data_IF_104172463766
#
_entry.id   IF_104172463766
#
_cell.length_a   1.000
_cell.length_b   1.000
_cell.length_c   1.000
_cell.angle_alpha   90.00
_cell.angle_beta   90.00
_cell.angle_gamma   90.00
#
_symmetry.space_group_name_H-M   'P 1'
#
loop_
_entity.id
_entity.type
_entity.pdbx_description
1 polymer ?
#
# COMPACT_ATOMS: atom_id res chain seq x y z
N UNK A 1 -9.47 9.33 -20.46
CA UNK A 1 -8.87 9.44 -18.79
C UNK A 1 -8.96 8.10 -18.40
N UNK A 2 -8.37 7.00 -17.88
CA UNK A 2 -8.50 5.72 -17.05
C UNK A 2 -9.40 5.71 -16.10
N UNK A 3 -10.66 4.92 -16.19
CA UNK A 3 -11.28 5.00 -14.48
C UNK A 3 -11.11 3.66 -14.15
N UNK A 4 -10.53 3.87 -12.88
CA UNK A 4 -10.72 2.98 -11.92
C UNK A 4 -11.66 2.52 -10.94
N UNK A 5 -12.30 1.71 -10.90
CA UNK A 5 -13.51 1.59 -9.85
C UNK A 5 -13.21 0.73 -9.07
N UNK A 6 -13.15 0.42 -7.67
CA UNK A 6 -13.40 -0.65 -6.36
C UNK A 6 -14.48 -1.31 -5.87
N UNK A 7 -15.34 -2.51 -5.94
CA UNK A 7 -16.53 -2.06 -5.37
C UNK A 7 -16.32 -3.07 -3.93
N UNK A 8 -16.89 -3.15 -2.93
CA UNK A 8 -16.72 -3.90 -1.48
C UNK A 8 -17.96 -5.59 -2.17
N UNK A 9 -18.06 -6.33 -1.08
CA UNK A 9 -18.61 -7.34 -1.49
C UNK A 9 -20.34 -7.26 -1.59
N UNK A 10 -20.40 -6.38 -0.98
CA UNK A 10 -22.26 -5.75 -1.31
C UNK A 10 -22.44 -5.16 -2.37
N UNK A 11 -21.80 -4.67 -3.40
CA UNK A 11 -21.48 -4.07 -4.73
C UNK A 11 -21.27 -2.50 -4.36
N UNK A 12 -21.03 -2.10 -3.61
CA UNK A 12 -21.44 -0.74 -3.25
C UNK A 12 -20.10 -0.10 -3.91
N UNK A 13 -19.65 1.31 -4.28
CA UNK A 13 -18.63 2.18 -4.35
C UNK A 13 -17.86 2.12 -3.50
N UNK A 14 -16.14 1.10 -2.99
CA UNK A 14 -15.28 1.71 -2.14
C UNK A 14 -14.61 2.90 -2.23
N UNK A 15 -14.02 2.97 -3.68
CA UNK A 15 -13.29 4.21 -4.08
C UNK A 15 -13.58 4.11 -5.70
N UNK A 16 -13.53 5.46 -6.47
CA UNK A 16 -12.69 5.57 -7.78
C UNK A 16 -11.58 6.34 -7.72
N UNK A 17 -11.12 6.14 -8.73
CA UNK A 17 -9.70 7.40 -9.58
C UNK A 17 -9.70 6.88 -10.92
N UNK A 18 -9.73 8.54 -11.16
CA UNK A 18 -9.03 8.48 -12.81
C UNK A 18 -8.22 9.17 -13.53
N UNK A 19 -7.32 8.97 -13.91
CA UNK A 19 -5.71 9.16 -14.32
C UNK A 19 -6.20 9.65 -16.01
N UNK A 20 -5.59 10.70 -16.11
CA UNK A 20 -5.49 11.74 -16.93
C UNK A 20 -3.93 11.57 -17.61
N UNK A 21 -3.67 11.75 -18.36
CA UNK A 21 -2.14 11.50 -19.36
C UNK A 21 -1.70 13.32 -19.43
N UNK A 22 -0.47 13.47 -19.62
CA UNK A 22 0.27 14.79 -19.72
C UNK A 22 0.04 15.29 -21.02
N UNK A 23 -0.43 14.93 -22.24
CA UNK A 23 -1.61 15.24 -22.90
C UNK A 23 -3.16 15.85 -23.26
N UNK A 24 -3.47 15.32 -22.35
CA UNK A 24 -4.89 15.41 -22.13
C UNK A 24 -5.85 15.02 -23.07
N UNK A 25 -5.04 14.18 -23.80
CA UNK A 25 -6.18 13.45 -24.60
C UNK A 25 -6.95 12.54 -24.13
N UNK A 26 -6.91 11.28 -25.27
CA UNK A 26 -8.01 9.45 -24.93
C UNK A 26 -6.80 9.36 -24.37
N UNK A 27 -6.73 8.69 -23.06
CA UNK A 27 -6.10 7.25 -22.27
C UNK A 27 -7.17 6.09 -22.32
N UNK A 28 -7.05 5.27 -22.15
CA UNK A 28 -7.76 4.18 -22.32
C UNK A 28 -6.77 2.77 -21.86
N UNK A 29 -7.38 2.24 -20.30
CA UNK A 29 -6.84 0.93 -19.61
C UNK A 29 -7.13 -0.09 -20.94
N UNK A 30 -6.80 -1.14 -20.29
CA UNK A 30 -6.07 -2.55 -21.30
C UNK A 30 -6.45 -3.78 -20.10
N UNK A 31 -5.77 -3.74 -19.42
CA UNK A 31 -5.59 -4.57 -18.38
C UNK A 31 -5.02 -4.28 -16.57
N UNK A 32 -5.26 -5.10 -15.90
CA UNK A 32 -5.20 -4.76 -14.45
C UNK A 32 -4.68 -6.07 -13.86
N UNK A 33 -3.85 -6.24 -13.07
CA UNK A 33 -3.23 -6.91 -11.94
C UNK A 33 -3.23 -6.72 -10.35
N UNK A 34 -3.03 -7.47 -9.81
CA UNK A 34 -3.12 -7.34 -8.55
C UNK A 34 -1.05 -6.98 -8.17
N UNK A 35 -0.74 -6.74 -7.76
CA UNK A 35 0.72 -6.43 -7.38
C UNK A 35 0.70 -6.00 -5.71
N UNK A 36 1.29 -7.10 -4.64
CA UNK A 36 1.27 -7.23 -3.24
C UNK A 36 -0.40 -6.16 -3.02
N UNK A 37 -0.41 -5.16 -1.94
CA UNK A 37 -1.22 -4.20 -1.55
C UNK A 37 -1.50 -3.11 -2.27
N UNK A 38 -1.56 -3.68 -3.54
CA UNK A 38 -1.71 -2.47 -4.30
C UNK A 38 -2.47 -3.33 -5.71
N UNK A 39 -3.08 -2.32 -6.68
CA UNK A 39 -3.41 -2.89 -8.18
C UNK A 39 -2.91 -2.06 -9.26
N UNK A 40 -2.63 -2.60 -9.95
CA UNK A 40 -1.65 -2.28 -11.42
C UNK A 40 -2.12 -2.30 -12.31
N UNK A 41 -2.66 -1.00 -12.92
CA UNK A 41 -3.50 -1.35 -14.34
C UNK A 41 -2.76 0.21 -15.41
N UNK A 42 -2.82 -0.97 -16.61
CA UNK A 42 -1.88 -0.41 -17.72
C UNK A 42 -2.48 -0.27 -19.13
N UNK A 43 -1.71 0.21 -19.54
CA UNK A 43 -2.93 0.81 -21.21
C UNK A 43 -2.06 1.92 -22.05
N UNK A 44 -2.49 2.72 -22.89
CA UNK A 44 -2.35 3.52 -23.90
C UNK A 44 -2.90 5.05 -22.76
N UNK A 45 -1.92 5.96 -22.98
CA UNK A 45 -2.03 7.02 -22.80
C UNK A 45 -1.49 8.28 -23.59
N UNK A 46 -2.63 9.60 -23.35
CA UNK A 46 -2.12 10.49 -24.91
C UNK A 46 -1.10 11.08 -24.08
N UNK A 47 0.44 11.06 -24.90
CA UNK A 47 1.80 11.66 -24.32
C UNK A 47 1.79 13.53 -25.10
N UNK A 48 2.96 13.73 -24.37
CA UNK A 48 2.95 15.24 -24.53
C UNK A 48 3.36 15.88 -26.22
N UNK A 49 4.05 14.48 -26.76
CA UNK A 49 4.04 14.78 -28.02
C UNK A 49 3.55 14.32 -29.20
N UNK A 50 2.06 14.07 -28.65
CA UNK A 50 0.97 13.75 -29.68
C UNK A 50 1.16 12.37 -30.11
N UNK A 51 1.15 11.60 -29.37
CA UNK A 51 1.75 9.79 -29.43
C UNK A 51 1.03 9.27 -28.34
N UNK A 52 1.00 7.89 -28.41
CA UNK A 52 0.31 7.26 -27.44
C UNK A 52 1.58 6.70 -26.83
N UNK A 53 1.76 6.67 -25.15
CA UNK A 53 2.79 6.11 -24.55
C UNK A 53 1.65 4.78 -23.69
N UNK A 54 2.59 3.92 -23.52
CA UNK A 54 2.54 2.77 -22.24
C UNK A 54 2.26 3.88 -20.90
N UNK A 55 1.13 3.73 -19.98
CA UNK A 55 0.87 4.27 -19.04
C UNK A 55 0.68 3.45 -18.36
N UNK A 56 1.43 2.81 -16.86
CA UNK A 56 1.03 2.18 -15.93
C UNK A 56 0.98 2.40 -14.50
N UNK A 57 -0.37 2.71 -13.96
CA UNK A 57 -0.43 2.86 -12.70
C UNK A 57 -0.68 2.89 -11.53
N UNK A 58 -0.12 2.57 -10.74
CA UNK A 58 -0.59 1.76 -9.22
C UNK A 58 -1.09 2.14 -8.15
N UNK A 59 -2.37 1.82 -7.47
CA UNK A 59 -3.01 2.24 -6.64
C UNK A 59 -2.82 1.30 -5.53
N UNK A 60 -2.98 2.07 -4.18
CA UNK A 60 -3.04 1.18 -3.01
C UNK A 60 -4.55 0.46 -3.07
N UNK A 61 -4.52 -0.75 -2.84
CA UNK A 61 -5.72 -1.46 -2.43
C UNK A 61 -6.74 -1.37 -1.29
N UNK A 62 -6.78 -0.35 -0.66
CA UNK A 62 -7.51 -0.45 0.63
C UNK A 62 -8.48 1.23 -0.15
N UNK A 63 -7.50 2.32 -0.10
CA UNK A 63 -8.17 3.68 -0.46
C UNK A 63 -7.95 4.42 -1.95
N UNK A 64 -7.34 3.68 -3.14
CA UNK A 64 -7.05 4.39 -4.50
C UNK A 64 -6.24 5.00 -4.15
N UNK A 65 -5.70 5.30 -3.39
CA UNK A 65 -4.24 6.26 -3.55
C UNK A 65 -3.27 6.27 -4.27
N UNK A 66 -3.30 7.09 -5.70
CA UNK A 66 -2.00 6.56 -6.62
C UNK A 66 -1.00 6.61 -6.08
N UNK A 67 -0.03 5.20 -6.18
CA UNK A 67 1.38 5.47 -5.38
C UNK A 67 2.48 5.83 -6.34
N UNK A 68 1.95 5.30 -7.92
CA UNK A 68 3.21 5.44 -8.86
C UNK A 68 2.57 5.27 -10.40
N UNK A 69 3.30 6.24 -11.33
CA UNK A 69 2.89 6.38 -12.44
C UNK A 69 4.48 6.11 -13.47
N UNK A 70 4.11 4.92 -14.04
CA UNK A 70 5.20 4.52 -15.02
C UNK A 70 4.82 4.84 -16.38
N UNK A 71 5.75 5.84 -17.39
CA UNK A 71 5.32 5.93 -18.80
C UNK A 71 6.42 5.22 -19.64
N UNK A 72 6.24 4.64 -20.99
CA UNK A 72 7.32 4.18 -21.58
C UNK A 72 6.93 4.64 -23.07
N UNK A 73 7.30 5.09 -23.99
CA UNK A 73 7.92 5.29 -25.09
C UNK A 73 9.02 4.71 -25.86
N UNK A 74 8.79 4.01 -26.64
CA UNK A 74 9.69 3.53 -27.67
C UNK A 74 10.89 4.95 -28.59
N UNK A 75 10.03 5.66 -28.67
CA UNK A 75 10.52 6.55 -29.58
C UNK A 75 9.33 7.97 -29.61
N UNK A 76 10.28 8.66 -29.64
CA UNK A 76 8.84 10.28 -29.54
C UNK A 76 7.75 10.37 -30.78
N UNK A 77 8.01 9.72 -31.54
CA UNK A 77 6.82 9.18 -32.78
C UNK A 77 6.32 8.37 -33.08
N UNK A 78 6.25 7.26 -31.71
CA UNK A 78 5.86 6.16 -32.19
C UNK A 78 4.61 5.92 -31.03
N UNK A 79 4.10 5.12 -31.66
CA UNK A 79 2.36 5.00 -30.55
C UNK A 79 2.64 3.67 -29.85
N UNK A 80 2.30 3.86 -28.63
CA UNK A 80 2.85 2.71 -28.11
C UNK A 80 1.85 1.96 -27.29
N UNK A 81 1.19 1.23 -27.01
CA UNK A 81 -0.20 0.59 -26.81
C UNK A 81 -0.09 -0.92 -25.80
N UNK A 82 -0.10 -0.74 -24.27
CA UNK A 82 0.54 -1.43 -23.78
C UNK A 82 -1.08 -2.42 -23.82
N UNK A 83 -1.21 -3.69 -23.81
CA UNK A 83 -2.01 -4.83 -24.05
C UNK A 83 -2.66 -5.20 -22.38
N UNK A 84 -1.56 -6.01 -21.69
CA UNK A 84 -1.68 -6.61 -20.89
C UNK A 84 0.04 -6.08 -19.61
N UNK A 85 -0.51 -6.67 -18.22
CA UNK A 85 0.15 -6.68 -17.46
C UNK A 85 -0.09 -8.03 -16.06
N UNK A 86 1.26 -8.54 -16.22
CA UNK A 86 1.17 -9.42 -15.29
C UNK A 86 2.00 -9.18 -14.25
N UNK A 87 1.89 -9.54 -12.69
CA UNK A 87 2.67 -9.35 -11.93
C UNK A 87 2.92 -11.06 -10.68
N UNK A 88 4.81 -11.08 -10.14
CA UNK A 88 4.90 -11.94 -9.83
C UNK A 88 6.20 -11.44 -8.70
N UNK A 89 6.43 -11.63 -7.75
CA UNK A 89 6.79 -11.56 -6.37
C UNK A 89 6.96 -9.62 -6.47
N UNK A 90 7.93 -9.11 -6.46
CA UNK A 90 8.26 -7.58 -6.76
C UNK A 90 8.95 -7.27 -8.27
N UNK A 91 8.45 -7.68 -9.37
CA UNK A 91 8.51 -7.95 -10.60
C UNK A 91 7.17 -7.27 -11.48
N UNK A 92 6.65 -6.52 -12.29
CA UNK A 92 5.31 -6.14 -13.03
C UNK A 92 6.09 -6.10 -14.53
N UNK A 93 5.49 -7.01 -15.31
CA UNK A 93 5.52 -7.09 -16.51
C UNK A 93 4.44 -6.53 -17.42
N UNK A 94 4.78 -5.46 -18.11
CA UNK A 94 3.70 -4.87 -19.57
C UNK A 94 4.66 -5.48 -20.93
N UNK A 95 3.26 -5.68 -21.36
CA UNK A 95 3.23 -5.80 -22.77
C UNK A 95 2.19 -5.21 -23.55
N UNK A 96 2.81 -5.12 -25.17
CA UNK A 96 1.84 -4.74 -25.78
C UNK A 96 2.56 -4.68 -27.49
N UNK A 97 2.26 -3.20 -27.97
CA UNK A 97 2.63 -2.77 -29.21
C UNK A 97 3.53 -1.62 -29.26
N UNK A 98 3.87 -1.21 -30.44
CA UNK A 98 4.93 -0.27 -30.35
C UNK A 98 5.22 0.12 -32.00
N UNK A 99 4.31 0.84 -32.36
CA UNK A 99 4.25 1.25 -33.46
C UNK A 99 5.22 2.88 -34.06
N UNK A 100 6.14 2.50 -34.64
CA UNK A 100 7.52 3.39 -35.36
C UNK A 100 6.81 4.18 -36.36
N UNK A 101 6.09 5.57 -36.38
CA UNK A 101 5.30 6.18 -37.52
C UNK A 101 7.27 6.79 -38.18
N UNK A 102 7.01 6.79 -39.64
CA UNK A 102 8.10 6.65 -40.38
C UNK A 102 7.59 8.10 -41.18
N UNK A 103 8.66 9.32 -42.17
CA UNK A 103 8.54 10.20 -42.59
C UNK A 103 7.34 9.68 -43.46
N UNK A 104 7.68 8.86 -44.41
CA UNK A 104 6.63 8.06 -45.67
C UNK A 104 5.41 7.71 -45.68
N UNK A 105 4.68 7.64 -44.33
CA UNK A 105 3.39 7.31 -43.62
C UNK A 105 3.63 5.49 -43.62
N UNK A 106 4.91 4.83 -43.96
CA UNK A 106 5.11 3.25 -43.40
C UNK A 106 5.40 3.39 -42.13
N UNK A 107 4.94 1.92 -41.38
CA UNK A 107 4.85 1.77 -39.92
C UNK A 107 5.37 0.45 -39.55
N UNK A 108 6.78 0.98 -38.90
CA UNK A 108 7.12 -0.99 -38.31
C UNK A 108 6.48 -1.16 -36.68
N UNK A 109 5.42 -2.09 -36.80
CA UNK A 109 4.85 -2.55 -35.27
C UNK A 109 6.04 -3.58 -35.02
N UNK A 110 6.43 -3.51 -33.55
CA UNK A 110 7.29 -3.94 -32.39
C UNK A 110 6.20 -4.53 -31.63
N UNK A 111 6.42 -5.72 -30.58
CA UNK A 111 6.42 -6.16 -29.55
C UNK A 111 6.96 -5.76 -28.58
N UNK A 112 6.52 -4.83 -27.93
CA UNK A 112 7.38 -4.24 -26.52
C UNK A 112 7.08 -4.85 -25.14
N UNK A 113 8.24 -5.17 -24.41
CA UNK A 113 8.04 -5.43 -23.76
C UNK A 113 8.55 -5.14 -22.14
N UNK A 114 7.99 -4.59 -21.50
CA UNK A 114 8.57 -3.34 -20.52
C UNK A 114 8.61 -4.34 -19.07
N UNK A 115 10.03 -4.60 -18.20
CA UNK A 115 10.09 -4.92 -16.78
C UNK A 115 9.95 -3.73 -15.95
N UNK A 116 9.24 -3.65 -14.95
CA UNK A 116 9.37 -2.52 -14.44
C UNK A 116 9.78 -3.14 -12.46
N UNK A 117 10.58 -2.64 -12.16
CA UNK A 117 10.99 -3.09 -10.37
C UNK A 117 10.83 -1.48 -9.97
N UNK A 118 9.35 -2.05 -9.38
CA UNK A 118 8.90 -0.78 -8.72
C UNK A 118 9.50 -1.05 -7.04
N UNK A 119 10.35 -0.20 -6.97
CA UNK A 119 11.21 -0.18 -5.63
C UNK A 119 10.30 -0.75 -4.75
N UNK A 120 10.76 -1.68 -3.31
CA UNK A 120 9.66 -1.91 -2.35
C UNK A 120 9.93 -0.22 -1.45
N UNK A 121 8.57 0.86 -1.77
CA UNK A 121 8.47 1.41 -0.64
C UNK A 121 7.99 -0.08 -0.06
N UNK A 122 8.90 0.21 0.76
CA UNK A 122 8.93 -1.12 2.22
C UNK A 122 7.53 -0.45 3.25
N UNK A 123 6.10 -0.64 2.04
CA UNK A 123 5.29 -1.01 3.41
C UNK A 123 5.06 -2.81 3.45
N UNK A 124 5.71 -3.04 4.59
CA UNK A 124 5.67 -3.74 4.92
C UNK A 124 4.32 -4.74 4.43
N UNK A 125 4.06 -6.11 3.64
CA UNK A 125 3.37 -6.30 3.47
C UNK A 125 2.32 -7.33 4.56
N UNK A 126 1.93 -6.70 5.10
CA UNK A 126 1.03 -6.47 5.96
C UNK A 126 -0.30 -6.83 5.27
N UNK A 127 -1.04 -8.66 4.98
CA UNK A 127 -2.09 -8.49 4.50
C UNK A 127 -2.85 -7.90 5.78
N UNK A 128 -3.88 -7.36 5.51
CA UNK A 128 -5.06 -7.27 6.55
C UNK A 128 -5.31 -8.17 7.34
N UNK A 129 -4.90 -7.97 8.70
CA UNK A 129 -4.66 -9.27 9.65
C UNK A 129 -6.31 -9.72 9.15
N UNK A 130 -6.67 -11.03 9.28
CA UNK A 130 -8.09 -11.62 9.70
C UNK A 130 -8.47 -11.00 10.79
N UNK A 131 -8.12 -10.85 12.02
CA UNK A 131 -8.57 -10.26 13.40
C UNK A 131 -7.78 -9.33 13.84
N UNK A 132 -8.02 -9.02 14.87
CA UNK A 132 -7.75 -7.90 15.92
C UNK A 132 -7.08 -8.86 16.77
N UNK A 133 -5.49 -8.39 16.87
CA UNK A 133 -4.49 -9.05 18.10
C UNK A 133 -4.00 -8.24 18.56
N UNK A 134 -3.22 -8.70 19.51
CA UNK A 134 -2.40 -7.86 20.60
C UNK A 134 -1.01 -9.04 21.05
N UNK A 135 -0.09 -8.80 20.43
CA UNK A 135 1.26 -9.29 20.59
C UNK A 135 2.15 -9.37 22.28
N UNK A 136 2.70 -9.98 22.63
CA UNK A 136 3.56 -10.31 23.60
C UNK A 136 4.49 -9.37 23.18
N UNK A 137 5.03 -8.13 24.16
CA UNK A 137 6.28 -7.30 23.81
C UNK A 137 7.84 -7.82 23.52
N UNK A 138 8.24 -7.54 22.53
CA UNK A 138 9.70 -7.84 22.71
C UNK A 138 10.63 -6.72 22.51
N UNK A 139 11.58 -7.34 23.26
CA UNK A 139 12.29 -8.11 24.31
C UNK A 139 11.24 -7.59 25.60
N UNK A 140 10.82 -9.14 26.41
CA UNK A 140 10.45 -8.87 27.63
C UNK A 140 10.68 -10.46 28.45
N UNK A 141 11.78 -10.14 29.55
CA UNK A 141 11.84 -8.54 30.12
C UNK A 141 12.51 -7.76 29.42
N UNK A 142 12.45 -6.16 29.80
CA UNK A 142 13.06 -5.21 28.70
C UNK A 142 13.46 -4.29 29.65
N UNK A 143 14.80 -3.37 29.18
CA UNK A 143 15.56 -2.63 29.87
C UNK A 143 15.90 -1.47 28.90
N UNK A 144 15.69 -0.05 29.08
CA UNK A 144 14.62 0.19 29.22
C UNK A 144 13.03 0.10 28.12
N UNK A 145 13.63 -0.16 26.82
CA UNK A 145 13.28 -0.14 25.80
C UNK A 145 12.59 -1.62 25.36
N UNK A 146 11.29 -1.42 25.02
CA UNK A 146 10.78 -2.54 24.15
C UNK A 146 9.62 -2.02 22.85
N UNK A 147 9.42 -3.16 21.98
CA UNK A 147 8.07 -2.54 21.13
C UNK A 147 7.00 -3.64 21.37
N UNK A 148 5.80 -2.78 21.43
CA UNK A 148 4.34 -3.35 21.54
C UNK A 148 3.37 -3.79 20.01
N UNK A 149 3.25 -5.10 19.28
CA UNK A 149 2.62 -5.30 18.02
C UNK A 149 1.57 -5.32 18.25
N UNK A 150 0.61 -4.75 17.51
CA UNK A 150 -0.55 -5.70 17.34
C UNK A 150 -1.14 -5.62 15.86
N UNK A 151 -2.81 -6.02 15.86
CA UNK A 151 -2.82 -6.53 14.43
C UNK A 151 -4.38 -5.61 14.16
N UNK A 152 -4.91 -5.09 13.67
CA UNK A 152 -6.32 -4.38 13.44
C UNK A 152 -7.02 -5.21 12.08
N UNK A 153 -8.01 -5.52 12.16
CA UNK A 153 -8.84 -6.83 11.01
C UNK A 153 -9.56 -5.33 10.39
N UNK A 154 -9.52 -3.81 11.22
CA UNK A 154 -10.63 -2.67 10.17
C UNK A 154 -9.90 -1.56 10.96
N UNK A 155 -10.20 -0.22 9.93
CA UNK A 155 -9.54 0.70 10.43
C UNK A 155 -11.03 1.10 11.87
N UNK A 156 -10.22 1.81 12.88
CA UNK A 156 -10.77 1.97 14.27
C UNK A 156 -10.01 3.24 14.93
N UNK A 157 -10.87 3.57 15.98
CA UNK A 157 -10.37 4.16 17.20
C UNK A 157 -9.26 3.20 18.11
N UNK A 158 -8.30 3.23 18.47
CA UNK A 158 -7.42 2.71 19.18
C UNK A 158 -6.46 3.59 20.77
N UNK A 159 -6.87 2.73 21.35
CA UNK A 159 -6.02 3.38 22.88
C UNK A 159 -5.04 2.19 23.17
N UNK A 160 -3.92 1.91 22.95
CA UNK A 160 -3.07 1.57 23.34
C UNK A 160 -1.81 2.31 24.68
N UNK A 161 -2.89 1.44 25.87
CA UNK A 161 -2.25 2.64 27.41
C UNK A 161 -1.42 1.59 28.27
N UNK A 162 -0.78 1.74 29.06
CA UNK A 162 0.05 1.10 29.80
C UNK A 162 -0.09 1.32 31.28
N UNK A 163 -0.38 0.33 32.33
CA UNK A 163 -0.76 0.69 33.74
C UNK A 163 0.19 -0.32 34.83
N UNK A 164 0.22 0.19 35.97
CA UNK A 164 1.03 -0.30 36.93
C UNK A 164 -0.13 -1.69 37.54
N UNK A 165 0.62 -2.53 38.56
CA UNK A 165 0.09 -3.84 39.05
C UNK A 165 -1.60 -3.51 39.94
N UNK A 166 -1.93 -1.95 40.11
CA UNK A 166 -3.09 -1.27 40.49
C UNK A 166 -3.68 -0.69 39.62
N UNK A 167 -3.44 -1.39 38.08
CA UNK A 167 -4.76 -0.90 37.40
C UNK A 167 -4.34 0.67 37.38
N UNK A 168 -3.25 1.45 37.83
CA UNK A 168 -3.02 2.79 37.67
C UNK A 168 -3.05 3.20 36.09
N UNK A 169 -3.85 4.09 34.84
CA UNK A 169 -2.68 4.49 34.12
C UNK A 169 -1.55 5.11 34.18
N UNK A 170 -0.01 4.52 33.48
CA UNK A 170 1.05 5.48 33.64
C UNK A 170 1.35 6.09 32.89
N UNK A 171 0.82 5.57 31.47
CA UNK A 171 1.14 6.03 30.00
C UNK A 171 0.43 5.97 28.88
N UNK A 172 -0.20 6.62 27.67
CA UNK A 172 -1.03 6.51 26.60
C UNK A 172 0.10 6.36 25.58
N UNK A 173 -0.16 5.50 24.96
CA UNK A 173 1.18 5.34 23.93
C UNK A 173 0.59 5.73 22.50
N UNK A 174 -0.78 5.34 22.30
CA UNK A 174 -1.49 5.68 20.99
C UNK A 174 -2.72 6.03 22.03
N UNK A 175 -3.63 7.09 21.29
CA UNK A 175 -5.15 7.64 21.22
C UNK A 175 -5.41 8.26 20.11
N UNK A 176 -5.49 7.56 19.10
CA UNK A 176 -5.93 8.18 17.74
C UNK A 176 -6.56 6.73 16.98
N UNK A 177 -7.47 7.39 15.67
CA UNK A 177 -7.76 6.87 14.79
C UNK A 177 -6.72 5.95 13.90
N UNK A 178 -6.74 4.57 13.42
CA UNK A 178 -5.43 3.55 12.79
C UNK A 178 -6.46 2.86 11.93
N UNK A 179 -5.59 2.58 10.10
CA UNK A 179 -5.93 1.89 9.37
C UNK A 179 -5.41 0.96 10.09
N UNK A 180 -6.64 -0.36 9.21
CA UNK A 180 -6.06 -1.53 9.27
C UNK A 180 -4.87 -2.13 8.84
N UNK A 181 -4.22 -2.73 9.75
CA UNK A 181 -3.17 -3.13 9.30
C UNK A 181 -2.22 -4.08 10.35
N UNK A 182 -0.66 -3.87 10.82
CA UNK A 182 0.07 -4.43 11.81
C UNK A 182 0.70 -3.39 11.86
N UNK A 183 0.45 -2.82 13.49
CA UNK A 183 1.00 -1.55 14.14
C UNK A 183 2.33 -2.04 15.16
N UNK A 184 3.25 -1.58 15.10
CA UNK A 184 4.44 -1.60 15.63
C UNK A 184 4.91 -0.11 16.67
N UNK A 185 4.76 0.02 18.02
CA UNK A 185 4.66 0.73 19.07
C UNK A 185 5.69 0.76 19.49
N UNK A 186 6.40 1.38 20.07
CA UNK A 186 7.90 1.43 21.05
C UNK A 186 7.75 2.62 21.75
N UNK A 187 8.67 1.75 23.10
CA UNK A 187 7.86 1.99 24.31
C UNK A 187 9.31 2.27 25.44
N UNK A 188 9.52 3.75 25.80
CA UNK A 188 10.67 3.54 26.73
C UNK A 188 10.20 3.97 28.10
N UNK A 189 10.65 2.82 29.12
CA UNK A 189 10.51 3.18 30.41
C UNK A 189 11.38 3.64 31.40
N UNK A 190 12.18 4.29 30.81
CA UNK A 190 13.58 5.06 31.41
C UNK A 190 13.03 5.92 32.44
N UNK A 191 11.61 6.28 32.36
CA UNK A 191 11.12 7.07 33.75
C UNK A 191 10.37 6.51 35.07
N UNK A 192 10.60 5.27 34.41
CA UNK A 192 9.53 3.98 35.58
C UNK A 192 10.34 3.21 36.22
N UNK A 193 9.77 2.50 37.35
CA UNK A 193 10.75 1.92 38.27
C UNK A 193 10.41 0.11 37.49
N UNK A 194 11.54 -0.63 37.85
CA UNK A 194 12.01 -2.02 37.98
C UNK A 194 9.92 -2.54 38.12
N UNK A 195 9.54 -3.49 37.61
CA UNK A 195 8.67 -4.53 37.91
C UNK A 195 7.97 -4.81 37.03
N UNK A 196 6.45 -5.28 37.56
CA UNK A 196 5.63 -5.57 35.96
C UNK A 196 4.26 -4.37 35.72
N UNK A 197 4.48 -4.14 34.70
CA UNK A 197 3.50 -3.83 33.91
C UNK A 197 2.50 -4.40 33.13
N UNK A 198 1.25 -3.58 32.52
CA UNK A 198 0.85 -4.37 32.08
C UNK A 198 0.13 -3.34 31.14
N UNK A 199 -0.44 -3.80 29.55
CA UNK A 199 -0.56 -2.71 28.55
C UNK A 199 -1.91 -3.41 27.64
N UNK A 200 -2.35 -2.25 27.82
CA UNK A 200 -3.99 -2.64 27.06
C UNK A 200 -4.25 -2.03 25.89
N UNK A 201 -4.54 -3.10 24.84
CA UNK A 201 -4.93 -2.53 23.67
C UNK A 201 -6.80 -2.67 23.78
N UNK A 202 -7.49 -1.38 23.15
CA UNK A 202 -8.55 -1.09 22.79
C UNK A 202 -8.90 -0.51 21.76
N UNK A 203 -9.47 -1.39 20.85
CA UNK A 203 -9.55 -0.82 19.16
C UNK A 203 -11.21 -2.19 18.78
N UNK A 204 -12.10 -0.34 18.99
CA UNK A 204 -13.43 -0.93 18.61
C UNK A 204 -14.18 -1.66 19.70
N UNK A 205 -14.75 -2.68 19.20
CA UNK A 205 -15.16 -3.97 20.38
C UNK A 205 -13.65 -4.94 20.53
N UNK A 206 -12.79 -4.67 20.12
CA UNK A 206 -11.63 -6.00 20.60
C UNK A 206 -11.17 -4.72 21.73
N UNK A 207 -10.61 -5.83 23.11
CA UNK A 207 -10.16 -5.39 24.08
C UNK A 207 -9.07 -6.64 24.60
N UNK A 208 -8.00 -6.29 24.75
CA UNK A 208 -6.98 -7.01 25.32
C UNK A 208 -6.12 -6.73 26.18
N UNK A 209 -5.63 -7.54 27.08
CA UNK A 209 -4.23 -7.08 28.07
C UNK A 209 -3.25 -8.17 28.28
N UNK A 210 -1.54 -7.75 28.02
CA UNK A 210 -0.73 -8.14 28.33
C UNK A 210 0.09 -7.74 29.78
N UNK A 211 0.93 -8.95 29.70
CA UNK A 211 1.91 -8.71 30.76
C UNK A 211 3.46 -8.18 30.62
N UNK A 212 4.10 -7.23 31.19
CA UNK A 212 5.37 -6.94 30.87
C UNK A 212 6.44 -6.84 31.80
N UNK A 213 7.51 -6.90 32.30
CA UNK A 213 8.35 -7.06 32.96
C UNK A 213 9.69 -5.91 32.52
N UNK A 214 9.64 -4.81 33.22
CA UNK A 214 10.81 -3.82 33.35
C UNK A 214 12.17 -4.19 34.11
N UNK A 215 12.91 -4.63 33.39
CA UNK A 215 14.43 -4.42 34.62
C UNK A 215 15.54 -3.48 34.23
N UNK A 216 15.62 -3.06 34.75
CA UNK A 216 16.86 -2.04 35.14
C UNK A 216 17.92 -2.60 36.09
#
# INVERSE_FOLDING_TARGET
NYLTIKYNRQGDISWYKTYNGPGNGEDKSASISLFRNSIVITGKSWGSTSTFDYATIQYKKNNGNQLEVNRYSIADNSNDLAKDVATKGATIVVTGFSELIMDNQESNTYISTVSLNWGSVLESDSEIPSGFSLSQNYPNPFNPSTSISFDLAADSEVKLAIYDVLGKEVSVLVNQHLEAGTHNISFNAGNLSSGIYFYRLEAGNFNDIKKMTLVK
#
